data_IF_215099086629
#
_entry.id   IF_215099086629
#
_cell.length_a   1.000
_cell.length_b   1.000
_cell.length_c   1.000
_cell.angle_alpha   90.00
_cell.angle_beta   90.00
_cell.angle_gamma   90.00
#
_symmetry.space_group_name_H-M   'P 1'
#
loop_
_entity.id
_entity.type
_entity.pdbx_description
1 polymer ?
#
# COMPACT_ATOMS: atom_id res chain seq x y z
N UNK A 1 35.51 -9.40 14.80
CA UNK A 1 34.32 -10.97 15.48
C UNK A 1 34.10 -10.17 16.52
N UNK A 2 32.99 -10.04 16.82
CA UNK A 2 31.83 -9.37 17.84
C UNK A 2 31.12 -10.25 18.52
N UNK A 3 30.89 -9.71 19.80
CA UNK A 3 30.67 -10.96 20.86
C UNK A 3 29.48 -12.57 20.34
N UNK A 4 28.49 -11.10 19.27
CA UNK A 4 26.97 -11.26 18.53
C UNK A 4 27.57 -12.69 17.62
N UNK A 5 28.57 -12.39 16.75
CA UNK A 5 28.72 -13.21 15.83
C UNK A 5 29.25 -14.43 16.27
N UNK A 6 29.92 -14.56 17.20
CA UNK A 6 30.77 -16.16 17.99
C UNK A 6 29.22 -16.57 18.48
N UNK A 7 28.16 -15.82 18.72
CA UNK A 7 27.07 -16.35 19.55
C UNK A 7 26.44 -17.17 18.48
N UNK A 8 26.20 -16.63 17.47
CA UNK A 8 25.40 -16.55 16.21
C UNK A 8 25.82 -18.12 15.61
N UNK A 9 26.99 -18.10 15.45
CA UNK A 9 28.14 -19.71 14.77
C UNK A 9 27.62 -20.81 15.97
N UNK A 10 28.01 -20.43 17.19
CA UNK A 10 27.20 -21.23 17.84
C UNK A 10 26.10 -22.07 18.04
N UNK A 11 24.88 -21.15 17.29
CA UNK A 11 23.33 -21.37 17.66
C UNK A 11 23.09 -22.67 15.88
N UNK A 12 24.27 -22.65 15.26
CA UNK A 12 24.21 -23.37 13.43
C UNK A 12 25.79 -23.25 13.38
N UNK A 13 26.30 -24.31 13.26
CA UNK A 13 28.20 -24.94 12.89
C UNK A 13 27.98 -24.15 11.59
N UNK A 14 28.34 -22.88 11.28
CA UNK A 14 28.88 -22.83 9.85
C UNK A 14 30.00 -22.77 9.83
N UNK A 15 30.98 -23.34 8.54
CA UNK A 15 32.36 -22.90 8.58
C UNK A 15 32.49 -21.59 7.90
N UNK A 16 33.84 -20.90 8.03
CA UNK A 16 34.30 -19.72 7.74
C UNK A 16 34.54 -19.42 6.71
N UNK A 17 34.78 -20.66 5.55
CA UNK A 17 34.35 -20.81 4.16
C UNK A 17 33.34 -20.71 3.39
N UNK A 18 31.83 -21.35 4.36
CA UNK A 18 30.68 -21.00 3.93
C UNK A 18 29.92 -19.63 4.09
N UNK A 19 30.66 -19.12 5.05
CA UNK A 19 30.50 -17.62 5.71
C UNK A 19 30.92 -16.97 4.59
N UNK A 20 32.11 -17.37 3.98
CA UNK A 20 32.60 -16.68 2.84
C UNK A 20 32.23 -16.87 1.23
N UNK A 21 31.53 -17.60 1.35
CA UNK A 21 30.98 -18.11 0.43
C UNK A 21 29.68 -17.20 0.21
N UNK A 22 28.86 -16.75 1.42
CA UNK A 22 28.00 -15.90 0.90
C UNK A 22 27.79 -14.84 0.31
N UNK A 23 28.76 -14.18 0.77
CA UNK A 23 28.91 -12.71 0.79
C UNK A 23 28.17 -11.68 1.54
N UNK A 24 27.75 -11.81 2.14
CA UNK A 24 27.06 -11.11 3.35
C UNK A 24 27.45 -9.85 3.83
N UNK A 25 26.88 -8.73 3.73
CA UNK A 25 27.37 -7.68 4.26
C UNK A 25 27.26 -7.25 5.22
N UNK A 26 26.39 -8.48 6.43
CA UNK A 26 26.15 -7.73 7.43
C UNK A 26 25.36 -8.82 8.64
N UNK A 27 25.25 -8.53 10.06
CA UNK A 27 24.62 -9.92 10.75
C UNK A 27 23.19 -10.01 10.27
N UNK A 28 22.61 -9.07 9.93
CA UNK A 28 20.96 -9.10 9.90
C UNK A 28 20.74 -10.67 8.74
N UNK A 29 22.06 -10.38 7.46
CA UNK A 29 21.84 -11.20 6.23
C UNK A 29 22.65 -12.50 6.61
N UNK A 30 23.28 -12.76 8.01
CA UNK A 30 23.72 -13.92 8.58
C UNK A 30 22.57 -15.01 9.29
N UNK A 31 21.83 -13.95 10.21
CA UNK A 31 20.63 -14.79 10.59
C UNK A 31 19.74 -15.02 9.35
N UNK A 32 19.50 -14.42 8.91
CA UNK A 32 18.48 -14.69 7.28
C UNK A 32 18.96 -16.16 6.89
N UNK A 33 20.04 -15.82 6.47
CA UNK A 33 20.94 -17.18 5.63
C UNK A 33 20.55 -17.69 6.46
N UNK A 34 20.80 -18.23 7.77
CA UNK A 34 20.93 -19.19 8.73
C UNK A 34 18.87 -20.16 9.18
N UNK A 35 18.42 -18.73 9.45
CA UNK A 35 16.86 -18.92 9.36
C UNK A 35 16.54 -19.62 7.77
N UNK A 36 16.64 -19.39 6.91
CA UNK A 36 16.42 -20.15 5.49
C UNK A 36 16.62 -21.66 5.07
N UNK A 37 18.18 -21.63 5.97
CA UNK A 37 18.79 -23.34 5.75
C UNK A 37 18.35 -24.05 6.40
N UNK A 38 17.69 -23.57 8.14
CA UNK A 38 16.84 -24.80 8.60
C UNK A 38 15.87 -24.86 7.91
N UNK A 39 15.11 -24.19 7.82
CA UNK A 39 13.60 -24.45 6.56
C UNK A 39 13.78 -24.95 5.62
N UNK A 40 14.51 -25.02 4.73
CA UNK A 40 15.15 -25.93 3.49
C UNK A 40 15.95 -27.40 4.49
N UNK A 41 16.10 -27.25 5.47
CA UNK A 41 16.59 -29.00 5.77
C UNK A 41 14.81 -29.34 6.34
N UNK A 42 14.22 -28.41 7.29
CA UNK A 42 12.69 -29.26 7.45
C UNK A 42 12.20 -29.22 6.06
N UNK A 43 12.26 -29.12 5.14
CA UNK A 43 11.51 -29.68 4.14
C UNK A 43 12.25 -30.39 3.16
N UNK A 44 13.40 -30.80 3.22
CA UNK A 44 14.14 -31.91 2.41
C UNK A 44 13.69 -33.33 2.94
N UNK A 45 13.25 -33.62 3.98
CA UNK A 45 12.39 -35.10 3.96
C UNK A 45 10.90 -35.22 3.49
N UNK A 46 10.31 -33.79 3.01
CA UNK A 46 9.19 -34.06 2.48
C UNK A 46 9.04 -33.92 0.98
N UNK A 47 10.64 -34.32 0.21
CA UNK A 47 10.91 -34.24 -0.76
C UNK A 47 11.23 -35.71 -1.38
N UNK A 48 11.28 -36.73 -1.05
CA UNK A 48 11.28 -38.05 -0.94
C UNK A 48 11.42 -37.98 -2.40
N UNK A 49 12.09 -38.84 -3.27
CA UNK A 49 12.04 -38.96 -4.20
C UNK A 49 11.65 -40.47 -4.41
N UNK A 50 10.92 -40.71 -5.14
CA UNK A 50 9.54 -42.54 -5.39
C UNK A 50 10.54 -43.53 -5.45
N UNK A 51 10.72 -43.98 -4.57
CA UNK A 51 11.24 -45.73 -4.52
C UNK A 51 9.90 -46.24 -3.36
N UNK A 52 9.33 -47.54 -4.04
CA UNK A 52 8.12 -47.78 -3.07
C UNK A 52 8.46 -48.39 -1.86
N UNK A 53 7.41 -48.11 -1.16
CA UNK A 53 7.62 -48.24 0.48
C UNK A 53 6.26 -47.46 1.04
N UNK A 54 5.08 -47.94 1.49
CA UNK A 54 4.39 -47.50 2.37
C UNK A 54 4.40 -47.20 3.70
N UNK A 55 4.43 -45.77 3.56
CA UNK A 55 4.43 -45.29 5.29
C UNK A 55 4.06 -45.41 5.79
N UNK A 56 3.14 -46.03 7.22
CA UNK A 56 2.36 -46.11 8.57
C UNK A 56 1.82 -44.61 8.49
N UNK A 57 0.97 -44.12 8.75
CA UNK A 57 0.61 -42.86 9.50
C UNK A 57 0.66 -43.22 11.06
N UNK A 58 1.35 -42.89 11.78
CA UNK A 58 1.84 -42.70 12.87
C UNK A 58 3.27 -41.74 13.75
N UNK A 59 2.71 -40.27 13.29
CA UNK A 59 3.93 -39.74 14.32
C UNK A 59 3.06 -38.40 13.54
N UNK A 60 2.29 -37.79 13.97
CA UNK A 60 1.58 -35.86 14.10
C UNK A 60 1.03 -36.17 15.05
N UNK A 61 1.83 -35.84 16.39
CA UNK A 61 1.33 -35.36 17.83
C UNK A 61 3.05 -34.96 18.22
N UNK A 62 3.50 -34.25 17.94
CA UNK A 62 4.74 -33.63 19.19
C UNK A 62 5.31 -32.68 18.58
N UNK A 63 4.99 -31.33 17.69
CA UNK A 63 5.94 -30.01 18.23
C UNK A 63 5.22 -29.24 17.69
N UNK A 64 4.37 -28.99 18.70
CA UNK A 64 3.57 -27.82 18.75
C UNK A 64 3.35 -26.98 20.30
N UNK A 65 5.55 -27.36 20.80
CA UNK A 65 5.35 -26.71 22.19
C UNK A 65 7.65 -26.41 21.95
N UNK A 66 7.51 -25.44 21.57
CA UNK A 66 8.82 -25.02 21.78
C UNK A 66 9.49 -23.43 20.88
N UNK A 67 8.06 -22.58 20.99
CA UNK A 67 8.59 -21.28 20.84
C UNK A 67 7.77 -20.46 21.50
N UNK A 68 8.15 -20.40 23.05
CA UNK A 68 8.24 -19.25 24.28
C UNK A 68 9.05 -19.88 25.29
N UNK A 69 10.12 -18.68 25.14
CA UNK A 69 10.89 -18.90 26.44
C UNK A 69 11.95 -18.32 25.63
N UNK A 70 12.00 -16.61 25.74
CA UNK A 70 13.38 -15.97 25.84
C UNK A 70 12.65 -14.36 26.42
N UNK A 71 12.07 -14.07 27.55
CA UNK A 71 11.89 -12.71 28.39
C UNK A 71 10.54 -13.20 29.13
N UNK A 72 10.82 -13.69 30.43
CA UNK A 72 10.30 -13.23 31.59
C UNK A 72 10.92 -13.17 32.93
N UNK A 73 11.26 -12.27 33.29
CA UNK A 73 11.68 -12.30 34.57
C UNK A 73 11.05 -12.13 35.89
N UNK A 74 11.35 -12.49 36.89
CA UNK A 74 10.23 -12.96 37.72
C UNK A 74 9.37 -11.42 38.19
N UNK A 75 7.92 -11.99 38.63
CA UNK A 75 7.51 -10.97 40.07
C UNK A 75 6.69 -12.18 40.43
N UNK A 76 6.98 -12.21 41.97
CA UNK A 76 5.76 -13.33 42.56
C UNK A 76 5.03 -12.48 43.40
N UNK A 77 3.35 -12.66 43.54
CA UNK A 77 2.62 -12.04 44.31
C UNK A 77 0.85 -12.56 44.21
N UNK A 78 0.74 -13.38 44.67
CA UNK A 78 0.19 -13.98 45.55
C UNK A 78 -2.12 -13.50 45.16
N UNK A 79 -2.41 -14.02 45.58
CA UNK A 79 -4.12 -14.31 45.50
C UNK A 79 -5.04 -13.78 44.74
N UNK A 80 -6.07 -14.65 44.67
CA UNK A 80 -7.66 -13.88 44.75
C UNK A 80 -8.55 -14.84 43.74
N UNK A 81 -9.16 -15.97 44.45
CA UNK A 81 -10.22 -16.34 43.56
C UNK A 81 -11.84 -15.43 43.55
N UNK A 82 -12.83 -16.31 42.57
CA UNK A 82 -13.79 -15.42 42.20
C UNK A 82 -14.12 -15.62 41.21
N UNK A 83 -15.63 -16.97 41.24
CA UNK A 83 -16.60 -17.48 40.79
C UNK A 83 -17.57 -16.41 40.02
N UNK A 84 -17.60 -16.27 38.88
CA UNK A 84 -18.49 -16.50 38.08
C UNK A 84 -20.23 -17.01 38.22
N UNK A 85 -21.12 -16.37 38.78
CA UNK A 85 -22.47 -17.45 37.72
C UNK A 85 -22.98 -16.23 36.80
N UNK A 86 -23.48 -17.39 35.80
CA UNK A 86 -24.09 -17.70 34.69
C UNK A 86 -26.02 -17.69 35.32
N UNK A 87 -27.30 -16.95 34.74
CA UNK A 87 -28.52 -17.66 35.12
C UNK A 87 -29.11 -16.58 34.85
N UNK A 88 -29.70 -16.12 33.85
CA UNK A 88 -31.28 -15.08 33.77
C UNK A 88 -31.50 -14.80 32.47
N UNK A 89 -33.04 -15.95 32.04
CA UNK A 89 -33.39 -15.72 30.28
C UNK A 89 -34.11 -14.42 30.22
N UNK A 90 -34.44 -14.53 28.80
CA UNK A 90 -35.73 -14.28 28.36
C UNK A 90 -36.73 -13.96 29.22
N UNK A 91 -37.56 -12.57 28.10
CA UNK A 91 -38.60 -11.82 28.21
C UNK A 91 -39.30 -11.27 27.02
N UNK A 92 -39.83 -12.14 26.48
CA UNK A 92 -40.43 -11.38 24.75
C UNK A 92 -41.57 -10.66 25.34
N UNK A 93 -42.20 -9.79 24.31
CA UNK A 93 -43.42 -9.08 24.49
C UNK A 93 -43.38 -7.65 23.25
N UNK A 94 -43.93 -8.58 22.06
CA UNK A 94 -44.61 -7.19 20.96
C UNK A 94 -46.39 -7.37 21.58
N UNK A 95 -46.70 -6.52 20.85
CA UNK A 95 -47.09 -6.76 20.08
C UNK A 95 -47.60 -5.55 18.80
N UNK A 96 -47.57 -5.69 17.40
CA UNK A 96 -48.32 -4.80 16.35
C UNK A 96 -49.77 -3.81 16.69
N UNK A 97 -49.39 -3.00 15.70
CA UNK A 97 -50.67 -2.43 15.06
C UNK A 97 -49.92 -1.58 13.54
N UNK A 98 -50.22 -1.87 12.91
CA UNK A 98 -51.74 -2.14 12.05
C UNK A 98 -52.02 -0.05 11.55
N UNK A 99 -51.70 -0.29 9.97
CA UNK A 99 -52.86 0.22 9.02
C UNK A 99 -53.26 1.96 8.44
N UNK A 100 -52.86 2.57 7.56
CA UNK A 100 -53.45 2.68 6.69
C UNK A 100 -53.02 3.84 6.24
N UNK A 101 -53.66 5.15 4.80
CA UNK A 101 -52.65 4.99 3.87
C UNK A 101 -53.19 6.54 3.33
N UNK A 102 -52.10 7.02 2.37
CA UNK A 102 -52.82 7.94 1.40
C UNK A 102 -52.82 9.86 1.79
N UNK A 103 -52.14 10.27 1.06
CA UNK A 103 -52.57 11.82 0.28
C UNK A 103 -51.13 12.16 -0.40
N UNK A 104 -51.50 12.05 -2.00
CA UNK A 104 -50.87 12.95 -2.96
C UNK A 104 -51.38 14.21 -2.93
N UNK A 105 -50.75 15.21 -3.01
CA UNK A 105 -51.21 16.91 -3.40
C UNK A 105 -50.06 17.15 -4.31
N UNK A 106 -50.52 17.58 -4.94
CA UNK A 106 -49.59 18.27 -6.68
C UNK A 106 -50.41 20.10 -5.97
N UNK A 107 -49.48 20.62 -5.71
CA UNK A 107 -49.33 21.80 -6.52
C UNK A 107 -48.59 22.83 -7.39
N UNK A 108 -49.70 22.99 -8.42
CA UNK A 108 -48.99 24.09 -9.66
C UNK A 108 -48.42 25.56 -9.30
N UNK A 109 -47.62 25.80 -10.08
CA UNK A 109 -47.14 27.01 -10.66
C UNK A 109 -47.11 28.64 -9.29
N UNK A 110 -46.39 29.59 -10.17
CA UNK A 110 -46.10 30.06 -11.61
C UNK A 110 -44.84 30.47 -12.11
N UNK A 111 -45.14 31.09 -13.57
CA UNK A 111 -44.12 31.52 -14.05
C UNK A 111 -43.93 32.90 -13.88
N UNK A 112 -42.50 33.34 -13.96
CA UNK A 112 -41.89 34.48 -13.86
C UNK A 112 -41.14 34.68 -15.85
N UNK A 113 -41.88 35.69 -16.26
CA UNK A 113 -41.27 36.29 -17.45
C UNK A 113 -40.70 37.48 -17.45
N UNK A 114 -39.55 37.29 -18.00
CA UNK A 114 -37.50 38.24 -18.22
C UNK A 114 -38.28 39.62 -18.04
N UNK A 115 -37.24 40.25 -18.16
CA UNK A 115 -37.15 41.41 -18.68
C UNK A 115 -35.24 41.88 -18.74
N UNK A 116 -35.39 42.54 -19.64
CA UNK A 116 -33.55 42.47 -20.73
C UNK A 116 -33.28 43.69 -19.79
N UNK A 117 -31.56 43.50 -20.41
CA UNK A 117 -30.62 44.93 -20.45
C UNK A 117 -30.68 45.83 -19.58
N UNK A 118 -28.73 45.31 -19.32
CA UNK A 118 -27.99 46.08 -19.42
C UNK A 118 -26.63 45.74 -19.04
N UNK A 119 -25.89 46.27 -20.31
CA UNK A 119 -24.12 45.69 -19.95
C UNK A 119 -23.70 46.96 -19.24
N UNK A 120 -23.44 46.30 -18.67
CA UNK A 120 -22.15 47.36 -17.90
C UNK A 120 -20.54 46.80 -17.88
N UNK A 121 -19.69 47.03 -18.89
CA UNK A 121 -18.76 46.94 -19.01
C UNK A 121 -17.84 46.68 -18.09
N UNK A 122 -17.21 45.84 -17.70
CA UNK A 122 -15.82 45.83 -16.63
C UNK A 122 -14.66 46.11 -17.23
N UNK A 123 -13.71 47.38 -16.27
CA UNK A 123 -12.35 47.06 -17.20
C UNK A 123 -11.60 46.35 -17.10
N UNK A 124 -10.57 46.43 -18.13
CA UNK A 124 -9.78 45.26 -18.29
C UNK A 124 -8.55 45.17 -17.32
N UNK A 125 -8.68 44.21 -16.47
CA UNK A 125 -7.74 43.89 -15.59
C UNK A 125 -6.17 43.83 -16.25
N UNK A 126 -5.66 44.58 -15.55
CA UNK A 126 -3.61 45.28 -15.83
C UNK A 126 -3.64 43.78 -15.22
N UNK A 127 -2.57 43.01 -15.99
CA UNK A 127 -1.87 42.11 -15.69
C UNK A 127 -0.42 42.51 -14.99
N UNK A 128 -0.02 42.62 -13.79
CA UNK A 128 1.06 42.80 -13.25
C UNK A 128 2.12 41.53 -13.80
N UNK A 129 3.22 42.45 -14.25
CA UNK A 129 4.65 41.95 -15.06
C UNK A 129 5.03 41.35 -14.05
N UNK A 130 5.53 39.97 -13.77
CA UNK A 130 6.08 39.57 -12.56
C UNK A 130 7.49 39.41 -13.37
N UNK A 131 8.24 40.40 -12.90
CA UNK A 131 9.65 39.77 -12.91
C UNK A 131 10.55 38.92 -12.55
N UNK A 132 10.61 37.61 -12.92
CA UNK A 132 11.47 36.90 -12.73
C UNK A 132 12.88 37.34 -12.43
N UNK A 133 12.81 36.99 -11.13
CA UNK A 133 14.43 37.48 -10.91
C UNK A 133 15.61 35.46 -11.50
N UNK A 134 15.98 36.31 -12.37
CA UNK A 134 17.39 35.74 -13.05
C UNK A 134 18.26 34.57 -11.67
N UNK A 135 17.44 33.33 -11.65
CA UNK A 135 18.10 32.64 -10.65
C UNK A 135 18.77 31.42 -11.81
N UNK A 136 19.94 31.28 -11.46
CA UNK A 136 20.82 29.71 -12.06
C UNK A 136 19.66 28.97 -13.05
N UNK A 137 20.70 28.71 -14.06
CA UNK A 137 19.54 27.64 -14.97
C UNK A 137 19.59 26.82 -14.38
N UNK A 138 18.54 25.49 -15.45
CA UNK A 138 17.82 24.09 -14.62
C UNK A 138 18.87 23.09 -15.29
N UNK A 139 20.21 22.92 -15.03
CA UNK A 139 20.81 22.06 -15.87
C UNK A 139 22.16 21.72 -14.57
N UNK A 140 22.40 22.36 -13.55
CA UNK A 140 23.09 22.29 -12.17
C UNK A 140 22.77 21.13 -11.41
N UNK A 141 21.56 20.91 -11.25
CA UNK A 141 21.11 19.88 -10.25
C UNK A 141 20.91 18.45 -10.96
N UNK A 142 21.07 18.22 -12.37
CA UNK A 142 20.93 17.14 -12.81
C UNK A 142 21.90 16.03 -12.69
N UNK A 143 23.14 16.36 -11.02
CA UNK A 143 24.17 15.54 -11.16
C UNK A 143 25.02 15.93 -9.29
N UNK A 144 23.32 15.91 -8.63
CA UNK A 144 23.97 15.33 -6.96
C UNK A 144 24.21 13.74 -7.02
N UNK A 145 25.16 13.42 -7.95
CA UNK A 145 25.89 11.95 -7.82
C UNK A 145 26.64 12.76 -7.04
N UNK A 146 27.15 11.95 -5.60
CA UNK A 146 28.35 11.85 -5.01
C UNK A 146 27.98 11.03 -3.52
N UNK A 147 26.88 10.79 -3.35
CA UNK A 147 26.51 10.34 -2.10
C UNK A 147 25.94 8.34 -2.06
N UNK A 148 26.73 7.62 -2.52
CA UNK A 148 26.53 6.39 -2.17
C UNK A 148 24.51 5.81 -3.09
N UNK A 149 24.50 6.94 -4.51
CA UNK A 149 23.12 6.31 -4.91
C UNK A 149 23.17 4.94 -5.19
N UNK A 150 21.98 4.71 -4.27
CA UNK A 150 21.04 3.23 -4.45
C UNK A 150 20.80 3.37 -6.20
N UNK A 151 20.93 1.81 -6.77
CA UNK A 151 20.93 2.18 -7.89
C UNK A 151 19.51 2.48 -8.76
N UNK A 152 19.49 3.36 -9.47
CA UNK A 152 17.89 3.68 -9.36
C UNK A 152 17.17 3.16 -10.63
N UNK A 153 15.83 2.35 -10.92
CA UNK A 153 15.32 1.19 -11.63
C UNK A 153 15.40 2.02 -13.22
N UNK A 154 15.60 1.91 -13.76
CA UNK A 154 15.56 2.20 -15.42
C UNK A 154 13.96 2.86 -15.69
N UNK A 155 13.54 3.60 -16.55
CA UNK A 155 12.67 4.31 -16.70
C UNK A 155 12.24 4.09 -17.80
N UNK A 156 10.78 3.67 -17.99
CA UNK A 156 10.46 3.11 -19.67
C UNK A 156 8.70 4.26 -19.73
N UNK A 157 8.47 4.52 -20.82
CA UNK A 157 7.06 4.94 -21.41
C UNK A 157 7.06 4.08 -22.46
N UNK A 158 5.73 4.02 -23.08
CA UNK A 158 4.86 3.61 -23.81
C UNK A 158 4.59 5.34 -25.44
N UNK A 159 4.59 4.67 -26.11
CA UNK A 159 4.71 5.90 -27.51
C UNK A 159 3.20 5.77 -28.10
N UNK A 160 2.92 6.64 -28.75
CA UNK A 160 1.59 6.73 -29.69
C UNK A 160 -0.05 6.99 -28.70
N UNK A 161 0.17 7.66 -28.04
CA UNK A 161 -1.51 8.03 -27.38
C UNK A 161 -1.38 7.62 -26.32
N UNK A 162 -0.85 6.42 -25.62
CA UNK A 162 -0.86 5.78 -23.91
C UNK A 162 0.02 7.31 -23.59
N UNK A 163 -1.19 7.50 -22.27
CA UNK A 163 -0.47 8.66 -21.33
C UNK A 163 -0.35 8.00 -20.05
N UNK A 164 0.71 8.59 -19.14
CA UNK A 164 0.83 8.00 -17.98
C UNK A 164 -0.16 8.68 -16.92
N UNK A 165 -0.71 7.85 -16.30
CA UNK A 165 -2.15 8.14 -15.18
C UNK A 165 -1.71 8.31 -14.03
N UNK A 166 -0.61 7.26 -13.51
CA UNK A 166 -0.35 7.27 -12.11
C UNK A 166 1.07 6.43 -12.26
N UNK A 167 2.13 7.37 -11.11
CA UNK A 167 3.24 6.87 -11.12
C UNK A 167 3.66 6.97 -9.62
N UNK A 168 4.40 5.62 -9.03
CA UNK A 168 4.38 5.54 -7.73
C UNK A 168 5.51 4.60 -7.52
N UNK A 169 6.77 5.21 -6.63
CA UNK A 169 7.85 4.64 -5.96
C UNK A 169 7.60 4.40 -4.70
N UNK A 170 8.14 3.50 -4.10
CA UNK A 170 8.54 3.16 -2.68
C UNK A 170 9.75 2.33 -2.30
N UNK A 171 10.96 3.07 -1.90
CA UNK A 171 12.21 1.96 -1.57
C UNK A 171 12.19 2.02 -2.89
N UNK A 172 12.82 0.47 -3.54
CA UNK A 172 13.50 -0.12 -4.42
C UNK A 172 12.60 -0.97 -5.14
N UNK A 173 11.32 -0.28 -4.85
CA UNK A 173 10.03 -0.58 -5.66
C UNK A 173 9.16 0.27 -6.39
N UNK A 174 8.42 -0.04 -7.25
CA UNK A 174 7.23 0.93 -7.25
C UNK A 174 6.31 0.56 -8.48
N UNK A 175 5.66 1.48 -9.35
CA UNK A 175 4.62 1.33 -10.39
C UNK A 175 3.98 2.23 -11.08
N UNK A 176 3.64 2.06 -12.24
CA UNK A 176 3.46 3.33 -12.88
C UNK A 176 2.32 2.49 -14.08
N UNK A 177 1.12 3.31 -13.94
CA UNK A 177 0.06 3.11 -15.15
C UNK A 177 -0.46 3.57 -16.36
N UNK A 178 -0.49 3.38 -17.53
CA UNK A 178 -0.36 3.67 -18.41
C UNK A 178 -2.33 3.94 -18.97
N UNK A 179 -2.63 4.89 -19.95
CA UNK A 179 -3.75 4.79 -20.30
C UNK A 179 -4.10 5.32 -22.00
N UNK A 180 -4.73 4.22 -22.85
CA UNK A 180 -5.19 5.38 -24.14
C UNK A 180 -6.63 4.39 -24.28
N UNK A 181 -7.78 5.41 -24.84
CA UNK A 181 -9.21 5.08 -24.51
C UNK A 181 -9.80 4.36 -24.03
N UNK A 182 -9.60 4.31 -22.38
CA UNK A 182 -9.91 3.75 -21.50
C UNK A 182 -9.54 2.17 -21.52
N UNK A 183 -8.35 1.91 -22.19
CA UNK A 183 -7.37 0.60 -21.85
C UNK A 183 -6.56 1.22 -20.49
N UNK A 184 -6.14 0.10 -19.75
CA UNK A 184 -5.44 0.24 -19.07
C UNK A 184 -3.97 -1.10 -18.67
N UNK A 185 -3.21 -0.81 -18.93
CA UNK A 185 -1.67 -1.38 -18.56
C UNK A 185 -1.09 -0.79 -17.26
N UNK A 186 -0.30 -1.97 -16.61
CA UNK A 186 0.47 -1.62 -15.35
C UNK A 186 2.22 -2.39 -16.09
N UNK A 187 2.94 -1.02 -15.47
CA UNK A 187 4.46 -1.56 -15.55
C UNK A 187 4.28 -1.59 -13.75
N UNK A 188 4.96 -2.64 -13.01
CA UNK A 188 5.65 -2.84 -12.26
C UNK A 188 7.41 -3.05 -11.72
N UNK A 189 7.63 -2.95 -10.85
CA UNK A 189 9.41 -2.98 -10.65
C UNK A 189 9.14 -3.18 -9.38
N UNK A 190 10.28 -3.78 -9.19
CA UNK A 190 10.90 -4.20 -7.70
C UNK A 190 12.48 -4.83 -7.32
N UNK A 191 13.22 -4.71 -6.60
CA UNK A 191 14.39 -4.93 -6.52
C UNK A 191 14.18 -6.98 -6.26
N UNK A 192 14.78 -7.83 -7.08
CA UNK A 192 15.17 -9.29 -6.89
C UNK A 192 15.43 -9.84 -8.09
N UNK A 193 15.37 -11.13 -8.13
CA UNK A 193 15.51 -11.97 -9.31
C UNK A 193 14.50 -11.95 -9.95
N UNK A 194 14.85 -12.33 -11.44
CA UNK A 194 13.69 -12.61 -12.66
C UNK A 194 13.10 -14.02 -11.99
N UNK A 195 14.34 -14.87 -11.60
CA UNK A 195 13.40 -16.31 -11.87
C UNK A 195 12.79 -16.37 -10.31
N UNK A 196 12.87 -15.73 -9.31
CA UNK A 196 12.01 -15.86 -8.47
C UNK A 196 10.33 -15.23 -9.04
N UNK A 197 10.50 -14.58 -9.47
CA UNK A 197 8.87 -13.92 -10.39
C UNK A 197 8.54 -14.98 -11.30
N UNK A 198 9.45 -15.24 -11.89
CA UNK A 198 9.13 -16.72 -13.05
C UNK A 198 8.18 -17.39 -12.45
N UNK A 199 9.04 -18.38 -11.42
CA UNK A 199 8.31 -18.95 -10.65
C UNK A 199 6.92 -19.01 -10.16
N UNK A 200 7.06 -17.60 -9.48
CA UNK A 200 5.85 -17.34 -8.88
C UNK A 200 4.52 -17.20 -10.26
N UNK A 201 5.11 -16.51 -11.12
CA UNK A 201 3.99 -16.46 -12.21
C UNK A 201 3.39 -17.64 -13.13
N UNK A 202 4.37 -18.83 -13.48
CA UNK A 202 4.47 -19.68 -14.22
C UNK A 202 3.62 -20.70 -13.99
N UNK A 203 3.24 -20.88 -12.40
CA UNK A 203 2.12 -21.99 -12.20
C UNK A 203 0.99 -21.75 -12.25
N UNK A 204 0.21 -21.27 -13.11
CA UNK A 204 -1.23 -20.53 -13.26
C UNK A 204 -1.18 -20.12 -14.83
N UNK A 205 -0.14 -19.94 -15.55
CA UNK A 205 -0.12 -19.34 -16.93
C UNK A 205 0.74 -19.98 -18.06
N UNK A 206 -0.10 -19.81 -19.31
CA UNK A 206 0.48 -20.74 -20.68
C UNK A 206 1.91 -19.58 -20.60
N UNK A 207 3.33 -20.38 -20.89
CA UNK A 207 4.84 -19.51 -21.38
C UNK A 207 4.19 -19.65 -22.89
N UNK A 208 4.34 -17.71 -23.23
CA UNK A 208 4.28 -17.66 -24.81
C UNK A 208 5.95 -17.30 -25.38
N UNK A 209 6.23 -17.49 -26.28
CA UNK A 209 7.57 -16.86 -27.15
C UNK A 209 7.63 -15.52 -26.49
N UNK A 210 9.31 -15.39 -25.99
CA UNK A 210 9.71 -14.34 -25.08
C UNK A 210 9.70 -12.68 -26.36
N UNK A 211 9.05 -11.85 -26.08
CA UNK A 211 9.55 -10.70 -26.93
C UNK A 211 10.67 -10.20 -26.56
N UNK A 212 11.50 -9.61 -27.52
CA UNK A 212 12.32 -8.54 -27.52
C UNK A 212 12.30 -7.12 -27.30
N UNK A 213 12.54 -6.31 -26.38
CA UNK A 213 12.07 -5.08 -26.13
C UNK A 213 13.13 -4.09 -26.74
N UNK A 214 12.78 -2.98 -27.22
CA UNK A 214 13.39 -2.08 -27.95
C UNK A 214 15.09 -1.47 -27.63
N UNK A 215 15.26 -1.90 -25.93
CA UNK A 215 16.57 -1.58 -25.14
C UNK A 215 17.68 -3.23 -25.33
N UNK A 216 16.97 -3.84 -26.31
CA UNK A 216 17.34 -5.55 -26.91
C UNK A 216 17.18 -6.29 -25.70
N UNK A 217 16.83 -5.95 -24.64
CA UNK A 217 16.33 -6.89 -23.39
C UNK A 217 15.23 -8.27 -23.83
N UNK A 218 15.09 -9.03 -23.42
CA UNK A 218 14.19 -9.92 -23.43
C UNK A 218 12.99 -10.15 -22.48
N UNK A 219 11.94 -10.00 -22.41
CA UNK A 219 11.22 -10.44 -21.74
C UNK A 219 10.11 -11.73 -21.61
N UNK A 220 10.25 -12.85 -20.81
CA UNK A 220 9.19 -13.65 -21.09
C UNK A 220 7.81 -13.60 -20.89
N UNK A 221 7.03 -13.68 -21.81
CA UNK A 221 5.56 -13.68 -21.55
C UNK A 221 4.80 -14.48 -21.45
N UNK A 222 3.67 -14.51 -20.47
CA UNK A 222 2.98 -15.71 -19.82
C UNK A 222 1.23 -14.70 -19.88
N UNK A 223 0.65 -16.09 -20.25
CA UNK A 223 -0.72 -15.90 -20.43
C UNK A 223 -1.79 -16.72 -19.68
N UNK A 224 -2.51 -15.46 -19.23
CA UNK A 224 -3.73 -16.27 -17.59
C UNK A 224 -4.70 -16.61 -18.54
N UNK A 225 -4.92 -16.81 -20.10
CA UNK A 225 -6.11 -16.63 -20.64
C UNK A 225 -6.75 -15.25 -20.69
N UNK A 226 -8.00 -15.50 -21.36
CA UNK A 226 -8.83 -14.29 -21.75
C UNK A 226 -8.47 -12.79 -21.75
N UNK A 227 -6.92 -12.56 -22.31
CA UNK A 227 -6.81 -11.58 -22.60
C UNK A 227 -5.94 -11.39 -21.85
N UNK A 228 -5.52 -12.16 -20.69
CA UNK A 228 -4.60 -11.37 -19.57
C UNK A 228 -2.94 -12.11 -19.95
N UNK A 229 -2.44 -10.77 -19.99
CA UNK A 229 -0.65 -11.09 -20.60
C UNK A 229 -0.01 -10.62 -19.30
N UNK A 230 0.92 -11.11 -19.16
CA UNK A 230 2.19 -10.44 -17.87
C UNK A 230 3.37 -11.11 -18.42
N UNK A 231 4.24 -10.01 -18.72
CA UNK A 231 5.59 -9.98 -19.25
C UNK A 231 6.38 -9.40 -18.24
N UNK A 232 7.68 -10.37 -17.94
CA UNK A 232 8.37 -10.71 -16.80
C UNK A 232 10.29 -9.90 -17.82
N UNK A 233 10.64 -8.98 -17.08
CA UNK A 233 12.23 -9.30 -17.64
C UNK A 233 12.86 -8.49 -16.76
N UNK A 234 14.44 -8.41 -16.29
CA UNK A 234 15.49 -7.70 -15.94
C UNK A 234 15.74 -6.62 -16.32
N UNK A 235 16.21 -6.04 -15.98
CA UNK A 235 16.58 -4.32 -15.91
C UNK A 235 17.96 -4.62 -14.33
N UNK A 236 19.14 -4.47 -14.67
CA UNK A 236 20.18 -4.53 -13.26
C UNK A 236 19.71 -5.57 -12.08
N UNK A 237 19.63 -4.71 -10.88
CA UNK A 237 18.96 -5.40 -9.92
C UNK A 237 16.88 -5.28 -9.88
N UNK A 238 16.87 -4.73 -10.21
CA UNK A 238 15.48 -4.85 -10.95
C UNK A 238 14.22 -5.81 -12.00
N UNK A 239 13.37 -6.00 -11.12
CA UNK A 239 12.64 -7.30 -12.38
C UNK A 239 11.51 -6.57 -12.58
N UNK A 240 11.49 -6.09 -13.49
CA UNK A 240 10.20 -5.44 -14.43
C UNK A 240 8.99 -6.40 -14.74
N UNK A 241 7.28 -6.04 -14.54
CA UNK A 241 6.67 -6.66 -14.48
C UNK A 241 5.33 -5.93 -15.04
N UNK A 242 4.73 -6.13 -16.63
CA UNK A 242 4.19 -5.43 -17.45
C UNK A 242 2.91 -5.88 -17.71
N UNK A 243 1.51 -5.83 -17.40
CA UNK A 243 0.82 -6.13 -17.69
C UNK A 243 -0.37 -5.62 -18.26
N UNK A 244 -1.58 -6.34 -18.92
CA UNK A 244 -2.56 -5.95 -19.20
C UNK A 244 -3.85 -5.62 -17.74
N UNK A 245 -4.12 -5.10 -17.90
CA UNK A 245 -4.91 -3.94 -16.23
C UNK A 245 -5.65 -5.14 -15.89
N UNK A 246 -5.13 -6.06 -14.36
CA UNK A 246 -5.97 -6.80 -13.58
C UNK A 246 -6.98 -5.54 -13.08
N UNK A 247 -7.99 -5.06 -13.37
CA UNK A 247 -9.01 -4.48 -12.81
C UNK A 247 -8.62 -4.72 -11.66
N UNK A 248 -8.72 -3.42 -10.40
CA UNK A 248 -8.30 -4.01 -8.92
C UNK A 248 -9.88 -4.55 -8.56
N UNK A 249 -9.03 -5.61 -7.96
CA UNK A 249 -10.61 -6.54 -7.41
C UNK A 249 -11.04 -5.91 -6.99
N UNK A 250 -12.37 -6.56 -7.43
CA UNK A 250 -13.79 -5.11 -6.93
C UNK A 250 -13.75 -5.19 -5.59
N UNK A 251 -14.40 -3.98 -4.74
CA UNK A 251 -13.77 -4.10 -3.47
C UNK A 251 -14.82 -5.52 -3.17
N UNK A 252 -14.43 -5.50 -1.96
CA UNK A 252 -15.23 -6.50 -0.98
C UNK A 252 -16.58 -6.17 -0.89
N UNK A 253 -17.44 -5.98 -1.61
CA UNK A 253 -18.74 -5.98 -1.75
C UNK A 253 -19.48 -6.77 -0.81
N UNK A 254 -20.00 -6.71 0.19
CA UNK A 254 -21.07 -7.02 0.89
C UNK A 254 -21.70 -8.01 -0.49
N UNK A 255 -22.02 -8.97 -0.27
CA UNK A 255 -23.20 -10.14 -0.71
C UNK A 255 -24.95 -9.49 -1.29
N UNK A 256 -24.30 -8.58 -2.06
CA UNK A 256 -25.27 -7.71 -2.78
C UNK A 256 -25.62 -8.35 -4.29
N UNK A 257 -26.73 -9.04 -4.37
CA UNK A 257 -26.85 -9.63 -5.41
C UNK A 257 -27.13 -9.07 -6.54
N UNK A 258 -25.76 -9.48 -7.77
CA UNK A 258 -26.29 -9.56 -8.64
C UNK A 258 -25.57 -7.99 -9.76
N UNK A 259 -24.66 -7.57 -9.39
CA UNK A 259 -23.75 -6.22 -9.83
C UNK A 259 -22.36 -7.11 -10.91
N UNK A 260 -22.19 -8.34 -12.15
CA UNK A 260 -21.34 -8.25 -12.55
C UNK A 260 -20.11 -7.60 -13.02
N UNK A 261 -19.37 -8.02 -12.01
CA UNK A 261 -17.82 -7.17 -12.25
C UNK A 261 -17.64 -6.42 -13.78
N UNK A 262 -18.19 -4.64 -13.50
CA UNK A 262 -17.78 -4.39 -15.03
C UNK A 262 -16.18 -4.27 -15.19
N UNK A 263 -16.07 -5.53 -15.32
CA UNK A 263 -14.62 -5.85 -16.62
C UNK A 263 -15.22 -4.57 -17.54
N UNK A 264 -14.77 -3.23 -17.89
CA UNK A 264 -14.46 -2.54 -19.31
C UNK A 264 -13.55 -3.38 -20.01
N UNK A 265 -14.33 -3.70 -21.34
CA UNK A 265 -13.62 -4.73 -22.49
C UNK A 265 -12.50 -3.55 -22.31
N UNK A 266 -11.38 -3.76 -21.58
CA UNK A 266 -10.22 -3.80 -22.41
C UNK A 266 -10.07 -4.06 -23.84
N UNK A 267 -10.18 -4.02 -24.46
CA UNK A 267 -10.66 -4.80 -26.26
C UNK A 267 -9.43 -5.77 -26.04
N UNK A 268 -10.11 -6.91 -26.27
CA UNK A 268 -9.15 -8.57 -25.84
C UNK A 268 -7.81 -7.91 -26.10
N UNK A 269 -7.05 -7.72 -25.48
CA UNK A 269 -5.16 -7.58 -25.99
C UNK A 269 -5.05 -9.18 -26.69
N UNK A 270 -4.89 -8.94 -27.83
CA UNK A 270 -4.43 -10.59 -28.27
C UNK A 270 -3.11 -10.99 -28.17
N UNK A 271 -2.60 -12.24 -27.98
CA UNK A 271 -1.16 -12.62 -27.64
C UNK A 271 0.50 -11.48 -28.47
N UNK A 272 -0.49 -11.14 -30.10
CA UNK A 272 0.34 -10.55 -30.58
C UNK A 272 -0.01 -8.84 -30.62
N UNK A 273 -0.67 -8.40 -30.13
CA UNK A 273 -1.20 -6.95 -29.73
C UNK A 273 -0.34 -6.96 -28.56
N UNK A 274 0.10 -7.35 -27.31
CA UNK A 274 0.39 -7.22 -26.53
C UNK A 274 2.03 -7.74 -26.66
N UNK A 275 2.27 -8.23 -27.53
CA UNK A 275 3.89 -8.75 -28.18
C UNK A 275 4.15 -7.14 -28.40
N UNK A 276 2.93 -6.22 -29.25
CA UNK A 276 3.59 -5.72 -30.23
C UNK A 276 4.22 -4.04 -29.26
N UNK A 277 2.99 -3.72 -28.48
CA UNK A 277 3.19 -2.96 -26.86
C UNK A 277 4.06 -3.33 -26.11
N UNK A 278 4.69 -4.62 -26.08
CA UNK A 278 5.81 -4.90 -25.23
C UNK A 278 6.81 -4.29 -26.48
N UNK A 279 7.07 -4.71 -27.31
CA UNK A 279 7.98 -4.15 -28.68
C UNK A 279 8.04 -2.44 -28.53
N UNK A 280 7.14 -1.65 -28.29
CA UNK A 280 7.06 0.00 -28.03
C UNK A 280 7.42 0.19 -26.95
N UNK A 281 7.42 -0.30 -26.28
CA UNK A 281 8.20 -0.35 -24.03
C UNK A 281 9.52 0.76 -25.07
N UNK A 282 9.66 1.99 -24.63
CA UNK A 282 11.11 2.70 -25.04
C UNK A 282 11.78 2.58 -23.25
N UNK A 283 12.91 2.63 -23.24
CA UNK A 283 13.26 3.11 -22.16
C UNK A 283 13.67 4.42 -22.16
N UNK A 284 13.25 5.27 -21.19
CA UNK A 284 12.85 6.88 -21.36
C UNK A 284 14.19 6.96 -20.47
N UNK A 285 14.97 8.92 -20.38
CA UNK A 285 15.62 9.36 -19.42
C UNK A 285 15.09 10.21 -18.33
N UNK A 286 15.36 10.70 -17.55
CA UNK A 286 14.85 10.70 -16.28
C UNK A 286 14.25 12.11 -16.92
N UNK A 287 14.16 13.22 -17.23
CA UNK A 287 14.06 14.58 -18.15
C UNK A 287 12.80 14.11 -19.23
N UNK A 288 12.67 13.16 -19.87
CA UNK A 288 11.08 12.76 -20.56
C UNK A 288 10.44 11.99 -19.81
N UNK A 289 10.45 11.00 -18.44
CA UNK A 289 9.71 10.49 -17.75
C UNK A 289 9.31 11.50 -16.68
N UNK A 290 10.00 12.39 -16.28
CA UNK A 290 9.71 13.61 -15.60
C UNK A 290 8.47 14.42 -16.14
N UNK A 291 8.75 14.73 -17.28
CA UNK A 291 7.81 15.46 -18.39
C UNK A 291 6.62 14.44 -18.98
N UNK A 292 6.26 12.91 -18.42
CA UNK A 292 5.29 12.47 -18.73
C UNK A 292 4.53 12.26 -17.65
N UNK A 293 5.05 12.08 -16.31
CA UNK A 293 4.34 12.05 -15.24
C UNK A 293 2.51 13.37 -15.28
N UNK A 294 1.72 12.57 -14.78
CA UNK A 294 0.53 13.16 -14.63
C UNK A 294 0.38 14.19 -13.18
N UNK A 295 -0.02 15.36 -13.60
CA UNK A 295 0.25 16.99 -12.73
C UNK A 295 0.02 16.10 -11.30
N UNK A 296 -1.04 15.27 -11.11
CA UNK A 296 -1.13 14.46 -9.58
C UNK A 296 0.46 13.85 -9.45
N UNK A 297 0.91 13.49 -10.02
CA UNK A 297 2.45 12.80 -9.73
C UNK A 297 3.34 13.77 -8.97
N UNK A 298 3.00 13.57 -7.48
CA UNK A 298 4.16 14.57 -6.41
C UNK A 298 5.58 14.52 -6.99
N UNK A 299 6.34 15.29 -7.22
CA UNK A 299 8.36 14.89 -7.60
C UNK A 299 8.60 15.78 -6.64
N UNK A 300 9.98 15.54 -5.94
CA UNK A 300 11.07 15.74 -4.69
C UNK A 300 10.66 17.23 -4.69
N UNK A 301 10.93 17.88 -5.40
CA UNK A 301 11.20 19.63 -5.10
C UNK A 301 9.64 19.80 -4.80
N UNK A 302 8.76 19.41 -5.04
CA UNK A 302 7.18 19.84 -4.57
C UNK A 302 6.83 19.16 -3.37
N UNK A 303 7.27 18.01 -3.24
CA UNK A 303 6.95 17.31 -1.86
C UNK A 303 6.72 18.16 -0.50
N UNK A 304 7.79 18.73 -0.02
CA UNK A 304 7.15 19.53 1.17
C UNK A 304 6.06 20.18 1.04
N UNK A 305 6.29 20.98 0.30
CA UNK A 305 4.86 22.14 -0.13
C UNK A 305 3.73 21.15 -0.17
N UNK A 306 3.52 19.91 -0.35
CA UNK A 306 2.59 19.04 -0.86
C UNK A 306 2.13 18.75 0.47
N UNK A 307 3.12 18.20 0.70
CA UNK A 307 3.04 17.78 2.54
C UNK A 307 1.96 18.89 3.91
N UNK A 308 2.88 20.52 3.58
CA UNK A 308 2.08 21.30 4.18
C UNK A 308 1.06 21.44 3.99
N UNK A 309 0.32 21.33 2.28
CA UNK A 309 -0.70 21.66 2.43
C UNK A 309 -1.73 20.23 2.53
N UNK A 310 -1.60 19.17 2.54
CA UNK A 310 -2.25 18.08 2.87
C UNK A 310 -2.24 18.00 4.51
N UNK A 311 -1.14 18.84 5.67
CA UNK A 311 -1.89 18.75 6.69
C UNK A 311 -2.59 19.81 6.77
N UNK A 312 -2.76 20.90 6.32
CA UNK A 312 -2.85 22.50 6.57
C UNK A 312 -4.51 22.25 7.44
N UNK A 313 -5.64 21.11 7.58
CA UNK A 313 -6.39 21.17 8.15
C UNK A 313 -6.37 19.88 8.93
N UNK A 314 -5.20 19.23 9.15
CA UNK A 314 -4.98 17.82 10.04
C UNK A 314 -4.95 18.35 11.29
N UNK A 315 -5.68 17.95 12.53
CA UNK A 315 -5.25 18.35 13.71
C UNK A 315 -4.35 17.38 14.49
N UNK A 316 -3.03 18.20 14.29
CA UNK A 316 -1.74 17.18 14.67
C UNK A 316 -1.52 17.18 15.94
N UNK A 317 -0.93 16.11 16.38
CA UNK A 317 -0.35 15.34 17.89
C UNK A 317 0.63 16.51 18.48
N UNK A 318 0.53 16.73 19.54
CA UNK A 318 1.80 17.92 20.74
C UNK A 318 2.81 17.42 20.11
N UNK A 319 3.91 18.33 19.15
CA UNK A 319 5.13 18.07 19.15
C UNK A 319 5.33 17.57 17.64
N UNK A 320 4.20 16.99 16.84
CA UNK A 320 4.46 16.45 15.51
C UNK A 320 5.36 17.20 14.75
N UNK A 321 6.67 16.27 14.28
CA UNK A 321 7.48 16.34 13.31
C UNK A 321 6.69 15.91 11.74
N UNK A 322 7.25 17.11 10.97
CA UNK A 322 6.60 16.67 9.88
C UNK A 322 7.88 16.57 8.54
N UNK A 323 9.46 16.71 9.12
CA UNK A 323 10.06 16.77 8.41
C UNK A 323 10.67 15.86 7.62
N UNK A 324 10.76 14.64 8.27
CA UNK A 324 10.51 13.25 8.03
C UNK A 324 9.43 13.19 6.66
N UNK A 325 8.37 13.42 6.28
CA UNK A 325 7.34 13.37 5.70
C UNK A 325 7.94 14.46 4.16
N UNK A 326 8.36 15.14 4.23
CA UNK A 326 9.06 16.12 3.45
C UNK A 326 9.96 16.00 2.69
N UNK A 327 11.14 14.90 3.19
CA UNK A 327 12.87 14.61 2.61
C UNK A 327 12.71 13.47 2.16
N UNK A 328 11.33 12.98 1.53
CA UNK A 328 11.48 12.00 0.29
C UNK A 328 12.21 12.11 -1.17
N UNK A 329 13.00 11.39 -1.82
CA UNK A 329 13.96 11.14 -2.91
C UNK A 329 13.04 10.17 -3.47
N UNK A 330 11.46 10.35 -3.41
CA UNK A 330 10.80 9.65 -4.49
C UNK A 330 9.62 10.10 -4.92
N UNK A 331 9.23 10.07 -6.22
CA UNK A 331 8.11 10.22 -7.17
C UNK A 331 6.99 9.62 -6.36
N UNK A 332 5.90 10.51 -5.83
CA UNK A 332 4.34 9.47 -5.76
C UNK A 332 3.78 10.01 -5.76
N UNK A 333 2.23 9.18 -6.73
CA UNK A 333 1.31 9.53 -6.57
C UNK A 333 0.39 9.99 -5.52
N UNK A 334 -0.36 11.28 -5.82
CA UNK A 334 -1.07 12.26 -4.65
C UNK A 334 -1.31 11.67 -3.67
N UNK A 335 -2.79 10.59 -4.25
CA UNK A 335 -3.08 9.36 -3.34
C UNK A 335 -2.23 8.83 -2.07
N UNK A 336 -1.03 8.18 -2.83
CA UNK A 336 0.16 7.12 -1.85
C UNK A 336 0.70 8.30 -1.06
N UNK A 337 0.85 9.62 -1.33
CA UNK A 337 1.77 10.55 -0.52
C UNK A 337 0.35 10.73 0.52
N UNK A 338 -0.69 11.23 0.46
CA UNK A 338 -2.04 11.38 1.32
C UNK A 338 -2.16 10.33 2.47
N UNK A 339 -2.08 9.18 1.73
CA UNK A 339 -1.99 8.10 2.80
C UNK A 339 -1.04 8.02 3.64
N UNK A 340 0.06 8.28 3.47
CA UNK A 340 1.57 8.22 4.25
C UNK A 340 1.31 9.14 5.27
N UNK A 341 1.00 10.32 4.60
CA UNK A 341 0.61 11.67 5.53
C UNK A 341 0.30 11.24 6.50
N UNK A 342 -1.44 11.30 5.74
CA UNK A 342 -2.47 10.82 6.94
C UNK A 342 -1.91 9.48 7.89
N UNK A 343 -1.98 8.57 7.06
CA UNK A 343 -1.38 7.44 8.02
C UNK A 343 -0.17 7.72 9.50
N UNK A 344 0.65 8.49 9.14
CA UNK A 344 1.82 8.86 9.85
C UNK A 344 0.95 9.83 11.17
N UNK A 345 -0.08 10.83 10.82
CA UNK A 345 -0.41 11.42 11.56
C UNK A 345 -1.20 10.48 12.67
N UNK A 346 -2.06 9.58 11.90
CA UNK A 346 -3.23 8.65 12.86
C UNK A 346 -2.52 7.88 13.42
N UNK A 347 -1.25 7.54 13.23
CA UNK A 347 -0.46 6.31 14.01
C UNK A 347 0.13 7.12 15.26
N UNK A 348 0.34 8.38 15.17
CA UNK A 348 0.57 9.62 16.33
C UNK A 348 -0.32 9.58 17.34
N UNK A 349 -1.76 9.42 17.09
CA UNK A 349 -2.82 9.90 17.43
C UNK A 349 -3.27 8.57 18.62
N UNK A 350 -2.79 7.49 17.69
CA UNK A 350 -3.15 6.14 17.96
C UNK A 350 -2.33 5.64 19.35
N UNK A 351 -1.05 6.08 19.40
CA UNK A 351 0.02 5.39 19.77
C UNK A 351 -0.52 7.07 21.31
N UNK A 352 -0.66 7.82 20.80
CA UNK A 352 -1.18 9.16 22.40
C UNK A 352 -2.33 8.46 22.99
N UNK A 353 -3.13 7.81 22.28
CA UNK A 353 -4.76 7.67 22.71
C UNK A 353 -4.27 6.04 23.63
N UNK A 354 -3.19 4.85 22.95
CA UNK A 354 -2.69 3.88 23.72
C UNK A 354 -2.31 4.39 24.52
N UNK A 355 -1.21 5.07 24.90
CA UNK A 355 -0.28 5.71 26.17
C UNK A 355 -1.43 6.34 27.45
N UNK A 356 -2.56 6.88 27.11
CA UNK A 356 -3.10 8.02 27.96
C UNK A 356 -4.11 7.07 28.72
N UNK A 357 -4.61 5.47 27.62
CA UNK A 357 -5.67 4.52 28.26
C UNK A 357 -4.48 3.87 29.12
N UNK A 358 -3.38 3.59 28.92
CA UNK A 358 -2.72 2.47 29.80
C UNK A 358 -2.48 3.41 31.44
N UNK A 359 -2.08 4.66 31.12
CA UNK A 359 -2.29 5.06 32.14
C UNK A 359 -3.52 5.59 32.90
N UNK A 360 -4.61 5.32 32.55
CA UNK A 360 -5.50 6.02 32.96
C UNK A 360 -6.31 7.25 32.92
N UNK A 361 -5.29 8.28 32.08
CA UNK A 361 -5.87 9.83 31.25
C UNK A 361 -6.76 9.50 30.73
N UNK A 362 -8.58 9.83 31.35
CA UNK A 362 -9.21 9.64 30.53
C UNK A 362 -9.42 10.79 29.61
N UNK A 363 -8.42 12.05 30.12
CA UNK A 363 -8.79 12.97 29.26
C UNK A 363 -8.04 13.50 27.87
N UNK A 364 -6.82 12.51 27.88
CA UNK A 364 -5.97 12.21 26.90
C UNK A 364 -6.10 11.56 25.75
N UNK A 365 -7.36 10.15 26.69
CA UNK A 365 -8.39 9.18 25.72
C UNK A 365 -9.46 10.01 25.20
N UNK A 366 -9.86 10.83 25.56
CA UNK A 366 -10.91 11.96 25.01
C UNK A 366 -10.00 12.99 23.93
N UNK A 367 -9.45 13.08 24.02
CA UNK A 367 -8.50 14.52 23.08
C UNK A 367 -7.92 13.78 22.03
N UNK A 368 -7.26 12.30 22.52
CA UNK A 368 -6.96 11.75 20.98
C UNK A 368 -7.74 11.43 20.15
N UNK A 369 -8.95 10.36 20.64
CA UNK A 369 -10.42 10.01 19.77
C UNK A 369 -10.79 11.52 19.22
N UNK A 370 -10.89 12.50 19.95
CA UNK A 370 -11.56 13.58 19.28
C UNK A 370 -10.75 14.00 17.91
N UNK A 371 -9.53 14.09 18.21
CA UNK A 371 -8.68 14.41 16.76
C UNK A 371 -8.82 13.71 16.02
N UNK A 372 -8.24 12.32 15.95
CA UNK A 372 -8.98 11.05 15.01
C UNK A 372 -10.27 11.45 14.35
N UNK A 373 -11.31 11.63 15.05
CA UNK A 373 -12.56 12.07 14.33
C UNK A 373 -12.79 13.60 13.57
N UNK A 374 -11.76 14.31 13.73
CA UNK A 374 -11.39 15.27 12.98
C UNK A 374 -10.73 15.01 11.83
N UNK A 375 -9.62 13.97 12.13
CA UNK A 375 -9.10 13.80 10.71
C UNK A 375 -9.76 13.28 9.30
N UNK A 376 -10.39 12.53 9.75
CA UNK A 376 -11.87 12.60 8.92
C UNK A 376 -12.13 13.56 7.90
N UNK A 377 -12.42 14.29 8.48
CA UNK A 377 -13.01 15.79 7.81
C UNK A 377 -11.34 16.63 7.27
N UNK A 378 -10.60 16.28 7.11
CA UNK A 378 -9.40 16.69 6.37
C UNK A 378 -9.61 16.81 4.90
N UNK A 379 -9.52 18.21 3.91
CA UNK A 379 -9.58 18.18 2.68
C UNK A 379 -8.79 16.90 1.94
N UNK A 380 -7.86 16.27 2.24
CA UNK A 380 -6.78 15.36 1.68
C UNK A 380 -7.49 13.88 1.75
N UNK A 381 -8.34 13.50 2.96
CA UNK A 381 -9.51 12.20 3.03
C UNK A 381 -10.23 12.29 1.99
N UNK A 382 -10.95 13.55 1.89
CA UNK A 382 -12.42 13.76 1.02
C UNK A 382 -11.55 13.80 -0.53
N UNK A 383 -10.66 14.17 -0.65
CA UNK A 383 -9.67 13.84 -2.19
C UNK A 383 -9.94 12.18 -2.22
N UNK A 384 -8.89 11.48 -1.61
CA UNK A 384 -8.53 10.13 -1.09
C UNK A 384 -10.30 9.96 -1.03
N UNK A 385 -11.18 9.87 -0.58
CA UNK A 385 -12.29 9.28 -0.99
C UNK A 385 -12.94 8.91 -2.47
N UNK A 386 -12.65 10.05 -3.09
CA UNK A 386 -12.99 9.25 -4.61
C UNK A 386 -12.43 8.73 -5.62
N UNK A 387 -10.87 7.77 -5.11
CA UNK A 387 -10.09 7.29 -5.65
C UNK A 387 -10.01 6.09 -4.89
N UNK A 388 -10.04 5.62 -3.85
CA UNK A 388 -9.74 4.65 -3.10
C UNK A 388 -10.93 4.82 -1.59
N UNK A 389 -10.14 3.32 -0.85
CA UNK A 389 -10.95 3.12 0.49
C UNK A 389 -10.06 3.52 1.84
N UNK A 390 -8.84 3.65 1.70
CA UNK A 390 -7.89 3.97 2.94
C UNK A 390 -8.81 4.98 3.84
N UNK A 391 -9.60 6.29 3.98
CA UNK A 391 -10.47 7.19 4.42
C UNK A 391 -11.16 6.34 5.30
N UNK A 392 -12.07 5.30 4.53
CA UNK A 392 -12.98 4.58 5.56
C UNK A 392 -12.19 3.53 6.57
N UNK A 393 -10.74 3.14 6.51
CA UNK A 393 -10.14 2.55 7.41
C UNK A 393 -10.02 3.16 8.87
N UNK A 394 -9.66 4.77 8.23
CA UNK A 394 -9.28 5.59 9.51
C UNK A 394 -10.49 5.97 9.89
N UNK A 395 -11.97 6.05 9.54
CA UNK A 395 -12.72 6.03 10.24
C UNK A 395 -13.38 5.12 11.19
N UNK A 396 -13.08 3.81 10.77
CA UNK A 396 -13.47 2.81 11.77
C UNK A 396 -12.44 2.82 13.10
N UNK A 397 -10.71 2.84 12.43
CA UNK A 397 -10.15 3.45 13.69
C UNK A 397 -10.67 4.87 14.67
N UNK A 398 -10.97 5.80 14.09
CA UNK A 398 -11.43 7.03 14.64
C UNK A 398 -13.01 6.61 16.04
N UNK A 399 -13.66 5.75 15.04
CA UNK A 399 -15.27 4.80 15.79
C UNK A 399 -14.63 4.20 17.07
N UNK A 400 -13.54 2.95 16.58
CA UNK A 400 -12.48 2.48 17.68
C UNK A 400 -12.55 3.00 18.62
N UNK A 401 -11.21 4.09 18.78
CA UNK A 401 -11.33 4.27 19.66
C UNK A 401 -12.07 5.40 20.73
N UNK A 402 -13.28 5.92 19.91
CA UNK A 402 -14.49 6.33 21.09
C UNK A 402 -14.90 5.38 21.81
N UNK A 403 -14.77 4.33 21.57
CA UNK A 403 -15.82 3.08 22.14
C UNK A 403 -14.76 3.18 23.62
N UNK A 404 -15.51 2.00 24.68
CA UNK A 404 -14.72 1.73 25.77
C UNK A 404 -13.60 0.79 25.90
N UNK A 405 -14.20 -0.41 24.93
CA UNK A 405 -12.88 -1.40 24.34
C UNK A 405 -12.08 -1.14 23.55
N UNK A 406 -12.69 -0.38 22.89
CA UNK A 406 -10.82 0.30 21.94
C UNK A 406 -10.98 -0.65 20.63
N UNK A 407 -12.04 -1.18 20.20
CA UNK A 407 -12.26 -2.87 19.51
C UNK A 407 -12.49 -2.08 17.92
N UNK A 408 -11.83 -2.30 16.97
CA UNK A 408 -12.24 -2.42 15.21
C UNK A 408 -13.07 -2.67 14.85
N UNK A 409 -14.36 -2.49 14.26
CA UNK A 409 -15.38 -3.67 13.54
C UNK A 409 -15.25 -4.39 12.55
N UNK A 410 -13.85 -4.33 12.06
CA UNK A 410 -13.34 -5.02 10.42
C UNK A 410 -13.56 -6.87 10.91
N UNK A 411 -14.13 -6.98 12.01
CA UNK A 411 -14.39 -8.49 11.95
C UNK A 411 -14.07 -9.38 12.58
N UNK A 412 -12.51 -8.70 13.39
CA UNK A 412 -11.51 -9.36 14.25
C UNK A 412 -12.08 -9.04 15.86
N UNK A 413 -12.48 -7.86 15.79
CA UNK A 413 -12.57 -7.37 17.13
C UNK A 413 -11.15 -6.83 17.68
N UNK A 414 -10.30 -7.00 16.95
CA UNK A 414 -8.77 -6.60 17.65
C UNK A 414 -8.56 -5.04 18.20
N UNK A 415 -8.17 -5.28 18.94
CA UNK A 415 -8.02 -3.58 20.09
C UNK A 415 -7.29 -2.79 18.76
N UNK A 416 -7.62 -1.41 19.14
CA UNK A 416 -6.78 -0.31 17.75
C UNK A 416 -5.46 -0.08 17.75
N UNK A 417 -4.57 -0.99 18.85
CA UNK A 417 -3.36 -0.53 18.86
C UNK A 417 -2.62 -1.69 17.28
N UNK A 418 -3.41 -2.79 18.35
CA UNK A 418 -3.47 -4.05 17.37
C UNK A 418 -3.42 -4.13 15.80
N UNK A 419 -4.41 -3.70 15.72
CA UNK A 419 -5.08 -3.67 14.33
C UNK A 419 -4.51 -2.54 13.64
N UNK A 420 -3.83 -1.45 14.44
CA UNK A 420 -2.61 0.22 13.39
C UNK A 420 -1.66 -1.10 13.22
N UNK A 421 -1.21 -1.29 13.69
CA UNK A 421 0.07 -2.16 12.99
C UNK A 421 -0.26 -2.95 12.55
N UNK A 422 -0.72 -3.52 12.44
CA UNK A 422 -1.37 -4.68 11.35
C UNK A 422 -1.67 -4.17 9.65
N UNK A 423 -2.58 -2.91 9.95
CA UNK A 423 -3.21 -1.97 8.93
C UNK A 423 -2.41 -1.23 8.71
N UNK A 424 -2.08 -0.16 9.22
CA UNK A 424 -1.39 0.99 8.87
C UNK A 424 0.10 1.11 9.03
N UNK A 425 0.93 0.13 9.81
CA UNK A 425 1.98 0.12 9.77
C UNK A 425 2.48 0.70 11.07
N UNK A 426 1.67 1.23 11.79
CA UNK A 426 2.22 2.13 12.78
C UNK A 426 3.46 1.74 13.69
N UNK A 427 4.43 1.81 14.24
CA UNK A 427 5.70 1.31 15.09
C UNK A 427 5.08 1.86 16.38
N UNK A 428 4.75 1.25 17.14
CA UNK A 428 3.59 1.58 18.49
C UNK A 428 5.49 1.91 19.48
N UNK A 429 5.40 2.56 20.52
CA UNK A 429 6.59 2.60 20.94
C UNK A 429 6.67 2.47 22.47
#
# INVERSE_FOLDING_TARGET
MTTDEARLRALAPISDEEVAALALDGERELASAIAARRRRRALAPLRGDGHGGRPRLAALVASTALIALAGVGLAVGIAGSGSSPAGGPAGAGGPAGAGGPVATDGATGPAVTGVDGASDQLPPATTPSATSPAGTGPNGAVEQAGRGAKAQPPRYLLPHGWRVTRADEHGRDGEMTFERDGAKLELHWRAGSLDASLDSRARDAERLPDVALDSGRRAAVLSQGRGFHTALWQAGDFTFEFQVGATAPPPPSRPSRAHPPQFLPAARLTAGGFADLLRSLRQATLSDWLAALPARAVVLDQRPATVDEMLADVPLPPGFDSTGLKDGELVRDRYQLGATVIGTVSCAWIDRWAAARGAGDRAGVAAAAAAMARVSDAAVLREMAREGAFPAVLEDFAAAMATRDGRTHDGKGARVDEAAQEGLGCSMR
#
